data_IF_391629052586
#
_entry.id   IF_391629052586
#
_cell.length_a   1.000
_cell.length_b   1.000
_cell.length_c   1.000
_cell.angle_alpha   90.00
_cell.angle_beta   90.00
_cell.angle_gamma   90.00
#
_symmetry.space_group_name_H-M   'P 1'
#
loop_
_entity.id
_entity.type
_entity.pdbx_description
1 polymer ?
#
# COMPACT_ATOMS: atom_id res chain seq x y z
N UNK A 1 16.31 2.82 -27.22
CA UNK A 1 16.43 3.62 -26.06
C UNK A 1 15.68 4.81 -25.02
N UNK A 2 14.46 4.90 -25.92
CA UNK A 2 13.24 5.65 -25.00
C UNK A 2 13.06 4.68 -24.33
N UNK A 3 12.80 2.97 -24.64
CA UNK A 3 12.01 2.37 -23.48
C UNK A 3 12.32 2.11 -22.14
N UNK A 4 14.13 2.08 -22.41
CA UNK A 4 14.71 2.27 -21.12
C UNK A 4 15.18 3.42 -20.57
N UNK A 5 15.21 4.56 -21.17
CA UNK A 5 15.33 5.31 -20.02
C UNK A 5 13.83 6.00 -19.10
N UNK A 6 12.76 5.55 -20.32
CA UNK A 6 11.56 5.53 -19.52
C UNK A 6 11.56 4.29 -18.86
N UNK A 7 11.99 3.59 -18.68
CA UNK A 7 11.64 1.97 -17.86
C UNK A 7 12.73 2.91 -16.94
N UNK A 8 13.95 3.33 -16.58
CA UNK A 8 14.84 4.09 -15.41
C UNK A 8 13.89 5.31 -14.86
N UNK A 9 13.49 6.16 -15.40
CA UNK A 9 12.38 7.08 -14.85
C UNK A 9 11.25 6.40 -13.99
N UNK A 10 10.71 5.45 -14.24
CA UNK A 10 9.39 4.82 -13.75
C UNK A 10 9.89 4.05 -12.49
N UNK A 11 10.93 3.55 -12.54
CA UNK A 11 11.59 2.62 -11.27
C UNK A 11 12.08 4.19 -10.40
N UNK A 12 12.41 5.32 -10.56
CA UNK A 12 12.88 6.78 -10.15
C UNK A 12 11.34 6.80 -9.25
N UNK A 13 9.98 7.23 -9.94
CA UNK A 13 9.23 7.63 -9.15
C UNK A 13 8.12 6.88 -8.76
N UNK A 14 8.56 5.35 -9.16
CA UNK A 14 7.22 4.46 -8.56
C UNK A 14 8.14 3.27 -8.19
N UNK A 15 9.11 3.44 -7.77
CA UNK A 15 10.16 2.41 -7.00
C UNK A 15 9.46 1.04 -6.54
N UNK A 16 8.48 1.18 -5.90
CA UNK A 16 7.25 0.18 -5.26
C UNK A 16 6.51 -0.75 -6.11
N UNK A 17 6.18 -0.12 -7.34
CA UNK A 17 4.88 -0.33 -8.11
C UNK A 17 3.77 -0.11 -7.78
N UNK A 18 3.80 1.03 -6.64
CA UNK A 18 2.40 0.89 -6.06
C UNK A 18 1.61 1.96 -6.92
N UNK A 19 1.95 3.22 -7.73
CA UNK A 19 1.09 3.99 -8.86
C UNK A 19 0.68 3.26 -9.98
N UNK A 20 1.57 2.30 -10.50
CA UNK A 20 1.20 1.31 -11.67
C UNK A 20 -0.17 0.54 -11.11
N UNK A 21 -0.51 0.02 -9.62
CA UNK A 21 -1.48 -0.50 -9.16
C UNK A 21 -2.56 0.15 -9.38
N UNK A 22 -2.54 1.56 -8.78
CA UNK A 22 -3.84 2.54 -8.82
C UNK A 22 -4.18 2.59 -9.99
N UNK A 23 -3.08 3.15 -10.99
CA UNK A 23 -3.34 3.09 -12.50
C UNK A 23 -4.28 2.18 -12.98
N UNK A 24 -3.80 0.94 -13.08
CA UNK A 24 -4.59 -0.53 -13.14
C UNK A 24 -5.83 0.02 -12.99
N UNK A 25 -6.06 0.13 -11.46
CA UNK A 25 -7.00 -0.40 -10.89
C UNK A 25 -8.12 0.79 -11.33
N UNK A 26 -7.50 2.02 -11.48
CA UNK A 26 -8.51 3.34 -12.02
C UNK A 26 -8.41 2.89 -13.73
N UNK A 27 -8.12 2.58 -14.19
CA UNK A 27 -8.41 2.48 -15.94
C UNK A 27 -9.86 0.99 -15.30
N UNK A 28 -9.21 0.29 -14.97
CA UNK A 28 -10.31 -0.83 -15.07
C UNK A 28 -11.70 -0.84 -13.95
N UNK A 29 -11.75 -0.10 -12.99
CA UNK A 29 -12.73 0.30 -12.99
C UNK A 29 -13.37 1.34 -13.72
N UNK A 30 -12.55 2.19 -14.48
CA UNK A 30 -13.32 3.32 -15.56
C UNK A 30 -14.29 2.36 -16.56
N UNK A 31 -13.50 1.46 -16.88
CA UNK A 31 -14.14 0.46 -17.42
C UNK A 31 -15.58 -0.04 -17.56
N UNK A 32 -15.37 -0.95 -16.05
CA UNK A 32 -16.56 -1.20 -15.32
C UNK A 32 -17.53 0.19 -15.25
N UNK A 33 -17.72 1.05 -14.86
CA UNK A 33 -18.22 1.73 -14.33
C UNK A 33 -19.03 2.69 -15.85
N UNK A 34 -18.31 2.69 -17.22
CA UNK A 34 -18.86 2.79 -17.92
C UNK A 34 -19.81 1.83 -19.13
N UNK A 35 -19.53 0.62 -18.83
CA UNK A 35 -20.14 -0.57 -19.38
C UNK A 35 -21.38 -0.46 -18.13
N UNK A 36 -21.71 -0.59 -17.18
CA UNK A 36 -22.71 -0.18 -16.20
C UNK A 36 -23.34 0.67 -16.37
N UNK A 37 -22.82 1.94 -16.72
CA UNK A 37 -23.99 3.47 -17.28
C UNK A 37 -24.54 3.16 -18.66
N UNK A 38 -24.03 2.32 -19.81
CA UNK A 38 -24.80 2.00 -20.67
C UNK A 38 -26.23 1.03 -20.63
N UNK A 39 -26.11 0.09 -19.14
CA UNK A 39 -26.66 -0.93 -19.07
C UNK A 39 -27.68 0.46 -18.19
N UNK A 40 -27.41 0.48 -17.08
CA UNK A 40 -28.27 0.94 -16.10
C UNK A 40 -28.96 2.32 -16.13
N UNK A 41 -28.64 3.21 -16.98
CA UNK A 41 -28.52 4.03 -17.18
C UNK A 41 -29.02 5.31 -16.18
N UNK A 42 -28.09 5.70 -14.90
CA UNK A 42 -28.39 5.94 -13.92
C UNK A 42 -29.26 7.55 -13.86
N UNK A 43 -30.42 7.64 -13.46
CA UNK A 43 -30.86 9.25 -13.05
C UNK A 43 -29.82 9.73 -12.82
N UNK A 44 -28.83 10.16 -11.71
CA UNK A 44 -28.04 10.74 -11.43
C UNK A 44 -26.71 10.78 -11.47
N UNK A 45 -26.14 11.13 -12.66
CA UNK A 45 -24.89 10.32 -13.91
C UNK A 45 -24.15 10.89 -12.71
N UNK A 46 -23.87 11.61 -12.27
CA UNK A 46 -22.97 13.10 -11.29
C UNK A 46 -22.72 12.09 -10.06
N UNK A 47 -23.99 11.49 -9.08
CA UNK A 47 -23.70 10.49 -7.96
C UNK A 47 -23.16 9.49 -8.22
N UNK A 48 -23.41 8.79 -9.03
CA UNK A 48 -22.91 7.31 -9.99
C UNK A 48 -21.90 7.51 -10.39
N UNK A 49 -21.13 9.03 -10.69
CA UNK A 49 -19.66 8.41 -11.46
C UNK A 49 -18.88 9.24 -10.56
N UNK A 50 -19.56 10.43 -9.98
CA UNK A 50 -18.29 11.34 -9.09
C UNK A 50 -17.89 10.65 -7.65
N UNK A 51 -19.08 9.66 -7.66
CA UNK A 51 -18.68 8.90 -6.39
C UNK A 51 -17.52 8.42 -6.06
N UNK A 52 -17.35 6.78 -7.27
CA UNK A 52 -16.24 6.50 -7.21
C UNK A 52 -14.82 6.89 -7.73
N UNK A 53 -14.82 8.36 -8.38
CA UNK A 53 -13.77 9.19 -8.92
C UNK A 53 -13.43 9.50 -7.76
N UNK A 54 -13.87 9.97 -6.73
CA UNK A 54 -13.34 10.65 -5.35
C UNK A 54 -13.05 9.28 -4.50
N UNK A 55 -14.00 8.43 -4.51
CA UNK A 55 -14.05 7.75 -2.85
C UNK A 55 -12.92 6.41 -3.17
N UNK A 56 -12.94 5.77 -4.30
CA UNK A 56 -12.11 4.63 -4.92
C UNK A 56 -10.80 4.95 -4.52
N UNK A 57 -10.39 6.24 -4.12
CA UNK A 57 -8.51 5.82 -4.12
C UNK A 57 -8.04 5.54 -2.35
N UNK A 58 -9.37 5.95 -2.10
CA UNK A 58 -9.04 5.80 -0.11
C UNK A 58 -8.96 4.58 -0.22
N UNK A 59 -9.58 3.05 -1.10
CA UNK A 59 -9.09 1.26 -1.32
C UNK A 59 -7.75 1.54 -1.20
N UNK A 60 -6.98 2.07 -2.04
CA UNK A 60 -5.59 1.78 -2.22
C UNK A 60 -4.47 2.60 -1.12
N UNK A 61 -4.95 3.27 0.04
CA UNK A 61 -4.12 3.97 0.95
C UNK A 61 -3.45 2.77 2.11
N UNK A 62 -2.25 3.18 1.98
CA UNK A 62 -1.22 2.52 2.83
C UNK A 62 -1.36 2.39 4.20
N UNK A 63 -2.16 3.08 4.90
CA UNK A 63 -2.81 2.69 5.90
C UNK A 63 -3.70 1.80 6.63
N UNK A 64 -4.25 1.11 5.11
CA UNK A 64 -5.55 -0.13 5.80
C UNK A 64 -3.98 -1.58 5.00
N UNK A 65 -4.14 -2.02 6.09
CA UNK A 65 -2.78 -2.91 5.61
C UNK A 65 -4.02 -4.30 5.54
N UNK A 66 -4.70 -4.72 5.74
CA UNK A 66 -5.77 -6.15 5.22
C UNK A 66 -6.55 -5.90 3.91
N UNK A 67 -6.98 -6.70 3.59
CA UNK A 67 -8.30 -6.88 2.48
C UNK A 67 -9.52 -6.44 3.38
N UNK A 68 -9.81 -6.88 4.16
CA UNK A 68 -11.10 -6.22 5.48
C UNK A 68 -10.71 -4.74 5.37
N UNK A 69 -9.80 -4.63 5.99
CA UNK A 69 -9.51 -2.91 6.46
C UNK A 69 -10.24 -1.78 4.92
N UNK A 70 -9.22 -2.67 4.22
CA UNK A 70 -9.31 -1.70 2.66
C UNK A 70 -11.03 -1.76 2.23
N UNK A 71 -11.61 -3.24 2.27
CA UNK A 71 -13.20 -2.90 2.01
C UNK A 71 -14.14 -2.41 3.02
N UNK A 72 -13.66 -2.52 4.36
CA UNK A 72 -14.52 -1.66 5.61
C UNK A 72 -14.09 0.01 5.18
N UNK A 73 -12.95 0.37 4.97
CA UNK A 73 -13.20 1.70 4.62
C UNK A 73 -13.86 2.37 3.04
N UNK A 74 -13.48 1.55 2.53
CA UNK A 74 -14.54 1.54 1.22
C UNK A 74 -15.51 1.81 1.37
N UNK A 75 -16.60 0.90 2.04
CA UNK A 75 -18.04 0.38 2.10
C UNK A 75 -18.45 2.01 3.32
N UNK A 76 -17.41 2.06 4.20
CA UNK A 76 -17.79 3.26 4.88
C UNK A 76 -17.91 4.37 4.08
N UNK A 77 -16.64 5.21 3.48
CA UNK A 77 -16.80 6.11 2.47
C UNK A 77 -17.87 6.64 1.80
N UNK A 78 -18.53 5.26 1.04
CA UNK A 78 -19.50 4.99 0.13
C UNK A 78 -20.81 5.95 0.90
N UNK A 79 -21.17 5.22 2.16
CA UNK A 79 -22.18 5.06 3.02
C UNK A 79 -22.14 6.62 3.38
N UNK A 80 -21.30 6.94 4.01
CA UNK A 80 -20.84 8.72 4.71
C UNK A 80 -21.38 9.20 3.10
N UNK A 81 -20.51 9.38 2.15
CA UNK A 81 -20.56 9.84 0.81
C UNK A 81 -22.16 10.39 0.61
N UNK A 82 -22.98 8.86 0.55
CA UNK A 82 -23.99 8.42 -0.10
C UNK A 82 -25.05 9.55 0.82
N UNK A 83 -24.74 9.04 2.31
CA UNK A 83 -25.88 9.97 3.45
C UNK A 83 -25.24 11.44 2.84
N UNK A 84 -24.59 12.28 2.82
CA UNK A 84 -23.74 13.28 2.67
C UNK A 84 -24.39 13.67 1.28
N UNK A 85 -24.27 12.88 -0.07
CA UNK A 85 -24.70 13.84 -0.81
C UNK A 85 -26.50 13.98 -1.11
N UNK A 86 -27.40 12.85 -0.50
CA UNK A 86 -28.61 13.08 -0.03
C UNK A 86 -28.67 14.51 0.53
N UNK A 87 -28.39 14.72 2.07
CA UNK A 87 -28.66 15.43 3.01
C UNK A 87 -27.71 16.94 2.47
N UNK A 88 -26.74 17.42 1.67
CA UNK A 88 -26.57 18.28 1.01
C UNK A 88 -27.58 18.95 -0.06
N UNK A 89 -28.31 17.43 -1.02
CA UNK A 89 -29.22 18.06 -1.80
C UNK A 89 -30.26 18.85 -1.19
N UNK A 90 -31.08 18.04 -0.22
CA UNK A 90 -32.20 18.10 0.34
C UNK A 90 -31.92 19.91 0.89
N UNK A 91 -30.45 20.18 1.68
CA UNK A 91 -30.45 21.01 2.28
C UNK A 91 -29.86 22.37 1.55
N UNK A 92 -29.70 21.95 -0.16
CA UNK A 92 -29.18 22.95 -0.56
C UNK A 92 -30.25 24.53 -1.05
N UNK A 93 -31.56 24.45 -0.81
CA UNK A 93 -32.10 25.42 -0.61
C UNK A 93 -32.36 26.75 0.57
N UNK A 94 -31.99 25.96 1.59
CA UNK A 94 -31.73 26.55 2.79
C UNK A 94 -30.10 26.76 3.00
N UNK A 95 -29.37 27.99 2.59
CA UNK A 95 -28.05 28.25 2.87
C UNK A 95 -27.46 28.28 3.72
N UNK A 96 -27.85 29.00 4.59
CA UNK A 96 -27.12 29.22 6.31
C UNK A 96 -27.51 27.82 7.31
N UNK A 97 -28.77 27.32 7.03
CA UNK A 97 -28.44 26.11 7.54
C UNK A 97 -27.75 24.50 6.67
N UNK A 98 -27.86 24.91 5.57
CA UNK A 98 -26.29 24.12 4.96
C UNK A 98 -25.22 24.38 5.68
N UNK A 99 -24.76 25.30 5.84
CA UNK A 99 -23.43 25.78 6.13
C UNK A 99 -23.44 25.14 8.01
N UNK A 100 -24.09 25.47 8.56
CA UNK A 100 -24.01 25.02 9.81
C UNK A 100 -24.09 23.06 10.05
N UNK A 101 -24.28 22.77 9.03
CA UNK A 101 -24.84 21.04 8.77
C UNK A 101 -23.27 20.86 8.62
N UNK A 102 -22.74 21.11 7.17
CA UNK A 102 -21.58 20.66 6.74
C UNK A 102 -20.47 20.89 7.68
N UNK A 103 -20.58 21.91 9.03
CA UNK A 103 -19.83 21.93 9.90
C UNK A 103 -19.67 20.72 11.21
N UNK A 104 -21.38 20.55 11.48
CA UNK A 104 -22.01 19.57 12.18
C UNK A 104 -21.80 17.96 11.31
N UNK A 105 -21.55 18.01 10.13
CA UNK A 105 -21.20 16.69 9.48
C UNK A 105 -19.64 16.45 9.04
N UNK A 106 -19.14 17.42 9.35
CA UNK A 106 -17.48 16.94 9.06
C UNK A 106 -16.98 16.61 10.93
N UNK A 107 -17.52 17.50 11.89
CA UNK A 107 -17.60 17.32 13.26
C UNK A 107 -17.89 16.07 13.76
N UNK A 108 -19.11 15.36 13.24
CA UNK A 108 -19.69 13.77 13.48
C UNK A 108 -19.14 12.88 13.10
N UNK A 109 -18.58 13.10 11.57
CA UNK A 109 -17.28 12.34 11.15
C UNK A 109 -16.56 12.22 11.72
N UNK A 110 -16.09 13.20 11.80
CA UNK A 110 -14.66 13.59 12.88
C UNK A 110 -14.29 12.59 14.16
N UNK A 111 -15.53 12.70 15.20
CA UNK A 111 -15.73 12.18 16.08
C UNK A 111 -16.11 10.67 16.17
N UNK A 112 -16.59 10.36 15.34
CA UNK A 112 -16.90 9.11 14.86
C UNK A 112 -16.21 8.51 14.75
N UNK A 113 -14.64 9.17 13.73
CA UNK A 113 -13.82 8.68 12.80
C UNK A 113 -12.59 8.59 14.28
N UNK A 114 -12.49 9.33 14.79
CA UNK A 114 -11.27 9.55 16.15
C UNK A 114 -11.59 8.08 16.92
N UNK A 115 -12.80 7.61 17.11
CA UNK A 115 -13.23 6.73 18.05
C UNK A 115 -13.29 5.47 17.60
N UNK A 116 -13.57 5.19 16.35
CA UNK A 116 -13.81 3.80 15.31
C UNK A 116 -13.09 3.53 14.59
N UNK A 117 -12.57 4.68 13.61
CA UNK A 117 -11.88 4.54 12.28
C UNK A 117 -11.04 5.49 11.99
N UNK A 118 -10.13 5.38 13.03
CA UNK A 118 -9.21 6.89 13.23
C UNK A 118 -8.21 7.27 11.98
N UNK A 119 -8.05 5.46 10.76
CA UNK A 119 -7.41 5.43 9.90
C UNK A 119 -7.92 6.26 8.76
N UNK A 120 -9.33 6.33 9.05
CA UNK A 120 -10.47 7.30 7.81
C UNK A 120 -10.31 8.81 7.84
N UNK A 121 -9.82 9.34 8.90
CA UNK A 121 -10.01 10.95 9.36
C UNK A 121 -9.19 11.66 8.09
N UNK A 122 -7.97 11.26 7.26
CA UNK A 122 -7.43 11.89 6.41
C UNK A 122 -8.72 11.73 5.42
N UNK A 123 -9.68 11.16 5.22
CA UNK A 123 -10.84 10.73 3.99
C UNK A 123 -12.33 11.72 4.08
N UNK A 124 -12.26 12.28 5.36
CA UNK A 124 -13.45 13.02 5.53
C UNK A 124 -13.57 14.09 4.50
N UNK A 125 -12.59 14.70 4.55
CA UNK A 125 -13.02 15.82 3.64
C UNK A 125 -13.68 15.79 2.08
N UNK A 126 -12.70 14.10 1.73
CA UNK A 126 -13.20 13.47 -0.16
C UNK A 126 -14.74 13.23 0.28
N UNK A 127 -15.27 12.31 1.40
CA UNK A 127 -16.81 12.79 1.62
C UNK A 127 -17.31 13.64 1.57
N UNK A 128 -17.32 14.66 1.84
CA UNK A 128 -17.98 16.32 2.50
C UNK A 128 -17.58 16.86 0.77
N UNK A 129 -16.37 16.79 0.04
CA UNK A 129 -16.36 17.34 -1.59
C UNK A 129 -17.51 16.53 -2.59
N UNK A 130 -17.33 15.31 -2.49
CA UNK A 130 -18.32 14.41 -2.80
C UNK A 130 -19.88 14.89 -2.83
N UNK A 131 -20.29 15.00 -1.73
CA UNK A 131 -21.49 15.70 -0.97
C UNK A 131 -22.22 16.83 -1.95
N UNK A 132 -21.19 17.93 -1.83
CA UNK A 132 -21.17 19.18 -1.92
C UNK A 132 -20.91 18.89 -3.39
N UNK A 133 -20.62 17.98 -4.31
CA UNK A 133 -20.66 18.05 -5.85
C UNK A 133 -22.02 18.01 -6.66
N UNK A 134 -23.20 17.61 -5.89
CA UNK A 134 -24.45 16.52 -6.23
C UNK A 134 -26.09 17.52 -6.01
N UNK A 135 -25.36 18.58 -5.05
CA UNK A 135 -26.06 19.66 -3.76
C UNK A 135 -26.92 20.55 -5.04
N UNK A 136 -26.11 20.44 -6.50
CA UNK A 136 -27.41 22.01 -7.51
C UNK A 136 -27.57 20.97 -8.37
N UNK A 137 -28.30 19.29 -7.99
CA UNK A 137 -29.18 19.13 -8.95
C UNK A 137 -30.44 18.98 -9.03
N UNK A 138 -31.05 19.24 -10.22
CA UNK A 138 -32.31 19.54 -10.26
C UNK A 138 -33.34 18.55 -10.64
N UNK A 139 -34.65 18.84 -10.47
CA UNK A 139 -35.09 19.97 -9.42
C UNK A 139 -34.40 19.85 -8.02
N UNK A 140 -34.36 21.32 -7.37
CA UNK A 140 -34.00 21.65 -5.95
C UNK A 140 -34.63 20.82 -4.71
N UNK A 141 -34.32 20.05 -4.27
CA UNK A 141 -35.26 19.66 -2.68
C UNK A 141 -36.00 18.78 -2.74
N UNK A 142 -35.76 18.00 -4.36
CA UNK A 142 -37.05 16.83 -4.38
C UNK A 142 -36.67 15.22 -3.80
N UNK A 143 -37.45 14.93 -2.85
CA UNK A 143 -37.41 13.25 -2.06
C UNK A 143 -36.94 12.68 -3.22
N UNK A 144 -37.88 12.24 -4.07
CA UNK A 144 -37.43 10.98 -5.15
C UNK A 144 -35.88 11.50 -5.82
N UNK A 145 -35.29 12.81 -6.25
CA UNK A 145 -34.21 12.60 -6.98
C UNK A 145 -33.21 11.98 -5.84
N UNK A 146 -33.22 12.52 -4.85
CA UNK A 146 -32.27 12.40 -3.05
C UNK A 146 -32.69 10.94 -3.24
N UNK A 147 -33.32 10.28 -3.37
CA UNK A 147 -34.23 8.55 -2.95
C UNK A 147 -32.76 8.19 -4.34
N UNK A 148 -32.87 8.55 -5.71
CA UNK A 148 -32.26 8.31 -6.39
C UNK A 148 -30.83 8.70 -6.37
N UNK A 149 -30.52 9.21 -6.06
CA UNK A 149 -29.48 9.92 -5.77
C UNK A 149 -28.56 8.88 -4.70
N UNK A 150 -29.16 8.42 -3.94
CA UNK A 150 -28.69 7.60 -2.74
C UNK A 150 -28.08 5.92 -3.46
N UNK A 151 -29.01 5.84 -4.31
CA UNK A 151 -29.41 4.41 -4.92
C UNK A 151 -28.07 4.23 -6.53
N UNK A 152 -28.37 5.64 -6.92
CA UNK A 152 -26.88 6.15 -7.96
C UNK A 152 -25.33 5.55 -7.00
N UNK A 153 -25.28 6.58 -6.12
CA UNK A 153 -24.04 6.21 -4.84
C UNK A 153 -23.95 4.64 -4.98
N UNK A 154 -24.96 4.33 -4.19
CA UNK A 154 -24.84 2.47 -4.01
C UNK A 154 -24.96 1.82 -5.04
N UNK A 155 -24.90 2.46 -5.89
CA UNK A 155 -24.77 1.22 -7.32
C UNK A 155 -23.29 1.64 -7.70
N UNK A 156 -22.45 2.83 -7.67
CA UNK A 156 -21.01 3.00 -7.84
C UNK A 156 -20.17 2.70 -6.64
N UNK A 157 -20.93 2.32 -5.48
CA UNK A 157 -20.77 1.53 -4.75
C UNK A 157 -20.07 0.24 -5.42
N UNK A 158 -21.07 -0.48 -5.39
CA UNK A 158 -21.05 -1.98 -6.07
C UNK A 158 -20.54 -2.19 -7.40
N UNK A 159 -20.46 -1.29 -8.53
CA UNK A 159 -19.47 -1.94 -9.39
C UNK A 159 -18.04 -1.43 -8.91
N UNK A 160 -17.80 -0.47 -7.73
CA UNK A 160 -16.32 -0.34 -7.58
C UNK A 160 -15.76 -1.57 -6.29
N UNK A 161 -16.81 -1.93 -6.07
CA UNK A 161 -16.60 -3.36 -4.89
C UNK A 161 -16.18 -4.36 -5.79
N UNK A 162 -16.98 -4.50 -6.46
CA UNK A 162 -17.10 -5.83 -7.74
C UNK A 162 -15.43 -6.05 -8.44
N UNK A 163 -15.23 -4.17 -9.35
CA UNK A 163 -14.01 -4.22 -9.60
C UNK A 163 -12.92 -4.55 -9.04
N UNK A 164 -12.68 -3.77 -7.89
CA UNK A 164 -11.41 -4.28 -6.98
C UNK A 164 -11.07 -5.73 -6.56
N UNK A 165 -12.20 -6.21 -6.35
CA UNK A 165 -12.51 -7.86 -6.16
C UNK A 165 -12.12 -8.94 -7.07
N UNK A 166 -12.17 -8.46 -8.57
CA UNK A 166 -12.00 -8.99 -9.64
C UNK A 166 -10.60 -8.84 -10.04
N UNK A 167 -10.02 -7.57 -9.78
CA UNK A 167 -8.87 -7.09 -10.10
C UNK A 167 -7.60 -8.38 -9.71
N UNK A 168 -7.04 -8.63 -10.03
CA UNK A 168 -5.78 -9.50 -9.77
C UNK A 168 -4.87 -8.92 -8.82
N UNK A 169 -4.50 -9.46 -7.61
CA UNK A 169 -3.64 -9.36 -6.39
C UNK A 169 -2.33 -9.12 -6.97
N UNK A 170 -1.68 -7.76 -7.26
CA UNK A 170 -0.73 -7.07 -7.88
C UNK A 170 0.28 -6.75 -6.72
N UNK A 171 -0.01 -6.85 -5.42
CA UNK A 171 0.55 -6.49 -3.99
C UNK A 171 1.77 -7.40 -3.74
N UNK A 172 1.92 -8.67 -4.46
CA UNK A 172 3.54 -9.26 -4.22
C UNK A 172 4.54 -8.71 -4.74
N UNK A 173 3.99 -8.09 -6.08
CA UNK A 173 4.98 -7.20 -6.72
C UNK A 173 6.02 -6.05 -5.85
N UNK A 174 4.91 -5.32 -4.88
CA UNK A 174 5.02 -4.28 -4.16
C UNK A 174 6.00 -4.98 -2.98
N UNK A 175 5.51 -6.00 -2.62
CA UNK A 175 6.52 -6.88 -1.29
C UNK A 175 7.50 -6.60 -1.90
N UNK A 176 8.29 -7.79 -3.30
CA UNK A 176 9.16 -8.09 -3.58
C UNK A 176 10.56 -6.88 -3.66
N UNK A 177 9.52 -5.57 -4.66
CA UNK A 177 10.45 -4.66 -4.76
C UNK A 177 10.92 -4.06 -3.38
N UNK A 178 10.00 -3.85 -2.98
CA UNK A 178 10.17 -3.41 -1.47
C UNK A 178 10.94 -3.90 -0.27
N UNK A 179 11.15 -5.53 -0.62
CA UNK A 179 12.29 -6.33 0.14
C UNK A 179 13.70 -6.17 -0.87
N UNK A 180 13.82 -5.76 -2.06
CA UNK A 180 14.82 -5.98 -2.49
C UNK A 180 15.67 -4.16 -2.16
N UNK A 181 14.82 -3.42 -2.36
CA UNK A 181 15.04 -2.12 -1.99
C UNK A 181 15.70 -2.51 0.13
N UNK A 182 15.11 -3.20 0.37
CA UNK A 182 15.63 -2.84 1.78
C UNK A 182 16.79 -4.05 2.05
N UNK A 183 17.04 -4.91 1.40
CA UNK A 183 18.09 -5.67 1.09
C UNK A 183 19.67 -5.17 0.67
N UNK A 184 19.38 -3.99 -0.04
CA UNK A 184 20.45 -2.83 -0.81
C UNK A 184 20.75 -2.17 -0.10
N UNK A 185 19.69 -1.66 1.31
CA UNK A 185 19.82 -0.57 2.28
C UNK A 185 21.08 -1.53 3.16
N UNK A 186 20.73 -2.68 3.73
CA UNK A 186 21.61 -3.76 4.21
C UNK A 186 22.80 -3.46 3.97
N UNK A 187 22.57 -4.06 2.64
CA UNK A 187 23.73 -4.64 2.00
C UNK A 187 24.82 -3.03 1.84
N UNK A 188 24.19 -2.08 1.73
CA UNK A 188 24.70 -0.71 1.98
C UNK A 188 25.40 -0.28 3.54
N UNK A 189 24.87 -0.46 4.25
CA UNK A 189 24.96 -0.39 5.99
C UNK A 189 26.72 -1.33 5.95
N UNK A 190 26.42 -2.37 5.31
CA UNK A 190 27.50 -3.40 5.82
C UNK A 190 28.95 -2.25 5.07
N UNK A 191 28.80 -2.16 3.97
CA UNK A 191 30.30 -1.51 3.01
C UNK A 191 29.85 -0.30 3.68
N UNK A 192 29.34 0.69 4.52
CA UNK A 192 29.67 1.87 5.56
C UNK A 192 30.37 2.00 6.62
N UNK A 193 29.96 0.55 7.26
CA UNK A 193 30.42 -0.18 8.27
C UNK A 193 32.02 -0.86 8.46
N UNK A 194 32.38 -1.16 6.75
CA UNK A 194 33.75 -1.89 6.28
C UNK A 194 34.57 -0.48 6.32
N UNK A 195 33.72 0.70 5.42
CA UNK A 195 34.81 1.69 5.44
C UNK A 195 35.19 2.97 5.97
N UNK A 196 34.24 2.53 7.43
CA UNK A 196 34.06 3.66 8.46
C UNK A 196 33.55 4.67 8.23
N UNK A 197 32.52 4.89 7.54
CA UNK A 197 32.11 5.60 6.96
C UNK A 197 30.73 6.03 7.92
N UNK A 198 30.64 7.52 8.38
CA UNK A 198 29.54 7.57 9.52
C UNK A 198 28.28 7.97 8.95
N UNK A 199 27.65 7.83 7.95
CA UNK A 199 26.52 8.14 7.33
C UNK A 199 25.71 6.96 7.50
N UNK A 200 25.14 6.49 8.34
CA UNK A 200 23.87 6.08 8.62
C UNK A 200 22.88 6.31 7.84
N UNK A 201 22.89 4.92 6.56
CA UNK A 201 21.44 5.29 5.77
C UNK A 201 20.18 4.29 6.75
N UNK A 202 19.78 4.48 7.91
CA UNK A 202 19.16 3.79 8.22
C UNK A 202 17.62 3.79 8.26
N UNK A 203 17.77 5.46 8.36
CA UNK A 203 16.51 6.09 7.76
C UNK A 203 15.78 5.78 6.65
N UNK A 204 16.47 5.12 5.45
CA UNK A 204 15.95 4.34 4.25
C UNK A 204 15.87 3.19 4.39
N UNK A 205 16.58 1.79 4.86
CA UNK A 205 16.19 0.79 5.56
C UNK A 205 14.72 0.96 5.70
N UNK A 206 14.65 2.05 7.10
CA UNK A 206 13.60 1.85 8.12
C UNK A 206 12.22 2.05 6.43
N UNK A 207 12.20 3.08 5.80
CA UNK A 207 11.32 3.22 4.59
C UNK A 207 11.03 1.83 3.83
N UNK A 208 12.22 1.47 4.02
CA UNK A 208 11.83 -0.15 2.76
C UNK A 208 10.61 -1.08 3.70
N UNK A 209 11.28 -0.51 5.16
CA UNK A 209 10.90 -1.68 6.12
C UNK A 209 9.13 -1.65 6.63
N UNK A 210 9.44 -0.55 6.12
CA UNK A 210 7.97 0.18 6.54
C UNK A 210 6.35 -0.60 6.02
N UNK A 211 7.26 -0.05 4.20
CA UNK A 211 6.44 -0.72 2.90
C UNK A 211 6.00 -2.02 2.83
N UNK A 212 6.95 -3.26 3.25
CA UNK A 212 7.00 -4.26 3.30
C UNK A 212 5.86 -4.93 4.51
N UNK A 213 5.77 -4.07 5.64
CA UNK A 213 5.22 -4.51 6.72
C UNK A 213 3.68 -3.83 6.36
N UNK A 214 3.87 -2.78 5.60
CA UNK A 214 2.71 -2.59 4.95
C UNK A 214 1.75 -3.49 4.13
N UNK A 215 2.05 -4.20 3.29
CA UNK A 215 1.70 -4.83 2.17
C UNK A 215 1.97 -6.48 2.92
N UNK A 216 2.83 -6.66 3.62
CA UNK A 216 2.76 -8.00 4.40
C UNK A 216 1.25 -8.47 4.34
N UNK A 217 0.53 -8.13 5.09
CA UNK A 217 -1.20 -8.90 4.81
C UNK A 217 -2.01 -8.88 3.82
N UNK A 218 -1.61 -8.13 2.50
CA UNK A 218 -2.08 -8.65 1.38
C UNK A 218 -2.23 -9.44 0.47
N UNK A 219 -0.61 -10.38 0.69
CA UNK A 219 0.03 -11.26 0.01
C UNK A 219 -0.90 -12.61 0.22
N UNK A 220 -0.43 -13.69 -0.54
CA UNK A 220 -1.80 -14.47 -0.54
C UNK A 220 -1.26 -15.28 0.98
N UNK A 221 -1.95 -16.21 1.40
CA UNK A 221 -1.66 -16.55 2.72
C UNK A 221 -1.32 -18.19 3.17
N UNK A 222 -0.79 -18.56 1.55
CA UNK A 222 0.49 -19.71 2.08
C UNK A 222 1.68 -19.61 1.90
N UNK A 223 2.09 -18.17 1.42
CA UNK A 223 3.29 -17.53 1.47
C UNK A 223 3.31 -16.74 2.78
N UNK A 224 2.58 -16.03 3.21
CA UNK A 224 2.82 -15.24 4.30
C UNK A 224 3.63 -15.94 5.55
N UNK A 225 3.98 -16.52 5.64
CA UNK A 225 4.59 -17.29 6.78
C UNK A 225 6.53 -17.13 6.55
N UNK A 226 6.15 -17.42 5.21
CA UNK A 226 7.63 -17.43 4.57
C UNK A 226 8.17 -16.27 4.76
N UNK A 227 7.51 -15.52 3.99
CA UNK A 227 7.69 -14.16 3.89
C UNK A 227 8.04 -13.25 5.01
N UNK A 228 7.16 -13.59 6.05
CA UNK A 228 7.56 -12.76 7.26
C UNK A 228 8.92 -13.09 7.81
N UNK A 229 9.07 -14.50 7.86
CA UNK A 229 10.39 -15.33 8.36
C UNK A 229 11.74 -14.58 7.48
N UNK A 230 11.50 -14.82 6.39
CA UNK A 230 12.45 -13.87 5.14
C UNK A 230 13.00 -12.46 5.75
N UNK A 231 11.96 -11.79 5.75
CA UNK A 231 11.97 -10.00 6.46
C UNK A 231 12.50 -10.04 7.79
N UNK A 232 11.90 -10.92 8.69
CA UNK A 232 12.59 -11.02 10.52
C UNK A 232 13.91 -11.32 9.75
N UNK A 233 14.36 -12.03 9.52
CA UNK A 233 15.55 -12.92 9.72
C UNK A 233 16.75 -11.32 9.01
N UNK A 234 16.74 -10.85 7.69
CA UNK A 234 17.20 -9.94 7.12
C UNK A 234 16.88 -8.88 8.18
N UNK A 235 15.99 -8.66 8.94
CA UNK A 235 15.97 -7.24 10.06
C UNK A 235 16.46 -7.23 11.34
N UNK A 236 16.87 -8.76 11.54
CA UNK A 236 17.55 -9.46 12.68
C UNK A 236 19.26 -9.17 12.40
N UNK A 237 19.47 -9.29 10.96
CA UNK A 237 21.17 -8.60 10.76
C UNK A 237 21.20 -7.75 10.57
N UNK A 238 20.12 -6.65 10.13
CA UNK A 238 20.36 -5.38 10.42
C UNK A 238 20.04 -4.70 11.90
N UNK A 239 19.97 -5.51 12.92
CA UNK A 239 19.83 -4.99 14.12
C UNK A 239 21.36 -5.74 14.43
N UNK A 240 21.83 -6.66 14.19
CA UNK A 240 23.32 -7.22 14.03
C UNK A 240 24.32 -6.15 13.83
N UNK A 241 23.91 -5.37 12.74
CA UNK A 241 24.95 -4.45 12.10
C UNK A 241 25.47 -3.43 13.07
N UNK A 242 24.23 -2.74 14.40
CA UNK A 242 24.32 -1.90 15.11
C UNK A 242 25.78 -2.42 16.08
N UNK A 243 25.70 -3.78 16.12
CA UNK A 243 26.58 -4.17 17.42
C UNK A 243 27.75 -4.12 16.44
N UNK A 244 28.26 -4.08 15.30
CA UNK A 244 29.51 -3.77 14.59
C UNK A 244 30.01 -2.69 14.86
N UNK A 245 29.38 -1.60 14.56
CA UNK A 245 29.48 -0.42 14.31
C UNK A 245 30.37 0.11 15.75
N UNK A 246 30.19 -1.02 16.99
CA UNK A 246 30.86 -0.35 18.25
C UNK A 246 32.12 -1.13 18.76
N UNK A 247 32.17 -2.54 17.41
CA UNK A 247 33.66 -2.98 17.98
C UNK A 247 34.38 -2.92 16.69
N UNK A 248 36.15 -3.35 16.89
CA UNK A 248 36.67 -4.12 16.08
C UNK A 248 36.26 -5.18 14.83
N UNK A 249 36.30 -4.88 13.54
CA UNK A 249 35.85 -5.37 12.94
C UNK A 249 37.11 -6.20 11.83
N UNK A 250 36.50 -7.81 11.89
CA UNK A 250 36.79 -8.65 10.80
C UNK A 250 36.40 -8.12 9.87
N UNK A 251 37.28 -7.14 8.95
CA UNK A 251 37.16 -6.81 7.48
C UNK A 251 36.71 -8.20 6.49
N UNK A 252 37.45 -8.85 6.85
CA UNK A 252 37.69 -9.91 5.59
C UNK A 252 36.08 -10.80 5.90
N UNK A 253 35.85 -11.30 7.19
CA UNK A 253 34.31 -11.82 7.58
C UNK A 253 33.44 -10.92 6.52
N UNK A 254 33.26 -9.74 7.11
CA UNK A 254 32.14 -9.26 6.37
C UNK A 254 32.17 -8.37 5.17
N UNK A 255 33.10 -8.11 4.39
CA UNK A 255 32.99 -8.08 3.04
C UNK A 255 32.66 -9.18 2.46
N UNK A 256 33.01 -10.87 2.37
CA UNK A 256 32.55 -12.16 1.97
C UNK A 256 31.06 -11.96 2.63
N UNK A 257 30.82 -11.66 3.87
CA UNK A 257 29.11 -11.62 4.03
C UNK A 257 28.39 -10.81 3.23
N UNK A 258 28.93 -10.14 2.96
CA UNK A 258 28.39 -8.85 1.76
C UNK A 258 28.20 -9.11 0.30
N UNK A 259 29.20 -9.82 0.19
CA UNK A 259 28.87 -10.54 -1.50
C UNK A 259 27.73 -11.62 -1.74
N UNK A 260 27.76 -12.75 0.10
CA UNK A 260 26.87 -13.16 -0.01
C UNK A 260 25.46 -12.43 0.21
N UNK A 261 25.14 -11.52 0.74
CA UNK A 261 24.07 -10.73 0.70
C UNK A 261 23.71 -10.42 -0.55
N UNK A 262 24.90 -9.99 -1.64
CA UNK A 262 24.19 -9.32 -3.35
C UNK A 262 23.93 -10.39 -3.82
N UNK A 263 24.21 -12.28 -3.28
CA UNK A 263 23.30 -13.09 -4.55
C UNK A 263 22.60 -13.38 -3.97
N UNK A 264 22.21 -13.28 -2.76
CA UNK A 264 20.94 -13.40 -2.36
C UNK A 264 19.55 -12.30 -2.82
N UNK A 265 20.31 -11.08 -2.91
CA UNK A 265 19.63 -9.99 -3.00
C UNK A 265 19.26 -10.16 -5.29
N UNK A 266 20.44 -10.12 -5.59
CA UNK A 266 19.96 -10.74 -6.90
C UNK A 266 19.33 -11.88 -7.41
N UNK A 267 18.77 -12.81 -6.80
CA UNK A 267 18.09 -14.17 -6.86
C UNK A 267 16.22 -13.53 -6.29
N UNK A 268 16.51 -12.79 -5.29
CA UNK A 268 15.41 -11.88 -4.96
C UNK A 268 15.20 -10.86 -5.87
N UNK A 269 15.53 -10.06 -6.45
CA UNK A 269 15.70 -9.33 -7.88
C UNK A 269 14.85 -10.00 -9.11
N UNK A 270 15.34 -10.89 -9.57
CA UNK A 270 15.02 -11.58 -10.25
C UNK A 270 14.13 -12.44 -10.48
N UNK A 271 13.71 -12.99 -8.53
CA UNK A 271 12.51 -13.96 -8.63
C UNK A 271 13.15 -15.35 -8.88
N UNK A 272 14.07 -15.40 -8.47
CA UNK A 272 14.94 -17.23 -9.26
C UNK A 272 14.89 -17.72 -7.42
N UNK A 273 14.83 -18.82 -7.05
CA UNK A 273 15.70 -19.11 -5.93
C UNK A 273 17.01 -19.01 -5.84
N UNK A 274 17.51 -19.08 -4.84
CA UNK A 274 19.25 -18.78 -4.21
C UNK A 274 19.54 -20.23 -3.83
N UNK A 275 20.20 -20.49 -5.12
CA UNK A 275 20.82 -22.08 -4.44
C UNK A 275 22.53 -21.47 -3.21
N UNK A 276 22.95 -20.71 -3.71
CA UNK A 276 23.71 -20.63 -2.78
C UNK A 276 23.35 -20.61 -0.74
N UNK A 277 24.44 -21.19 0.00
CA UNK A 277 24.07 -20.92 1.53
C UNK A 277 25.60 -19.83 2.06
N UNK A 278 24.82 -19.81 2.92
CA UNK A 278 26.08 -18.58 3.67
C UNK A 278 26.79 -19.42 4.79
N UNK A 279 28.58 -19.53 4.68
CA UNK A 279 29.38 -19.54 5.09
C UNK A 279 30.03 -18.96 5.66
N UNK A 280 30.40 -19.32 6.98
CA UNK A 280 31.43 -18.75 7.74
C UNK A 280 32.80 -19.67 7.89
N UNK A 281 33.84 -18.92 7.10
CA UNK A 281 35.09 -19.64 7.25
C UNK A 281 36.04 -18.93 8.34
N UNK A 282 35.83 -17.81 9.19
CA UNK A 282 36.78 -17.32 10.10
C UNK A 282 36.50 -17.87 11.23
N UNK A 283 37.39 -17.10 12.56
CA UNK A 283 37.17 -17.67 13.88
C UNK A 283 35.53 -17.51 13.99
N UNK A 284 35.08 -18.53 15.00
CA UNK A 284 33.82 -18.55 15.55
C UNK A 284 33.28 -17.49 16.22
N UNK A 285 32.60 -16.44 15.60
CA UNK A 285 31.85 -15.11 16.72
C UNK A 285 30.85 -14.97 16.63
N UNK A 286 30.03 -14.91 17.98
CA UNK A 286 28.68 -15.05 18.27
C UNK A 286 27.93 -14.34 17.18
N UNK A 287 28.18 -12.88 16.85
CA UNK A 287 28.13 -12.70 15.80
C UNK A 287 27.87 -12.66 14.67
N UNK A 288 28.54 -13.35 14.16
CA UNK A 288 28.83 -13.71 12.64
C UNK A 288 27.95 -15.12 12.60
N UNK A 289 28.07 -15.87 13.67
CA UNK A 289 27.26 -16.72 13.58
C UNK A 289 25.91 -16.61 13.18
N UNK A 290 25.60 -16.14 14.21
CA UNK A 290 24.39 -15.33 13.74
C UNK A 290 23.57 -14.29 12.34
N UNK A 291 24.66 -13.90 11.67
CA UNK A 291 24.42 -13.13 10.35
C UNK A 291 23.75 -14.25 9.61
N UNK A 292 25.24 -15.04 9.92
CA UNK A 292 25.06 -16.02 8.87
C UNK A 292 23.68 -17.15 9.00
N UNK A 293 23.37 -17.07 10.38
CA UNK A 293 22.26 -17.83 10.48
C UNK A 293 20.93 -17.61 9.73
N UNK A 294 20.61 -15.98 10.47
CA UNK A 294 19.82 -15.52 9.73
C UNK A 294 19.77 -15.56 8.03
N UNK A 295 20.98 -14.85 7.33
CA UNK A 295 20.59 -15.25 5.85
C UNK A 295 20.67 -16.72 5.41
N UNK A 296 21.06 -17.71 6.05
CA UNK A 296 20.35 -18.92 5.57
C UNK A 296 18.99 -19.45 5.61
N UNK A 297 18.41 -18.88 7.12
CA UNK A 297 17.00 -18.95 7.02
C UNK A 297 16.16 -17.88 5.94
N UNK A 298 16.50 -16.96 5.66
CA UNK A 298 16.10 -15.87 4.99
C UNK A 298 16.10 -16.89 3.50
N UNK A 299 16.93 -17.43 3.24
CA UNK A 299 17.46 -18.21 1.61
C UNK A 299 16.28 -18.60 1.90
N UNK A 300 16.33 -19.76 2.27
CA UNK A 300 15.22 -21.12 2.41
C UNK A 300 13.88 -20.74 2.71
N UNK A 301 13.76 -20.03 3.37
CA UNK A 301 12.21 -19.44 3.16
C UNK A 301 11.77 -18.54 1.79
N UNK A 302 12.73 -17.82 1.06
CA UNK A 302 12.71 -17.38 -0.37
C UNK A 302 12.66 -18.59 -0.97
N UNK A 303 13.39 -19.30 -0.83
CA UNK A 303 13.13 -20.86 -1.91
C UNK A 303 11.72 -21.28 -1.67
N UNK A 304 11.45 -21.81 -0.74
CA UNK A 304 9.82 -21.99 -0.54
C UNK A 304 8.87 -20.73 -1.01
N UNK A 305 9.18 -19.73 -1.12
CA UNK A 305 8.22 -18.65 -1.80
C UNK A 305 8.38 -19.10 -3.01
N UNK A 306 9.52 -19.50 -3.97
CA UNK A 306 9.98 -19.54 -5.14
C UNK A 306 8.96 -20.88 -5.72
N UNK A 307 9.33 -21.45 -4.57
CA UNK A 307 8.49 -22.69 -4.83
C UNK A 307 6.57 -23.08 -5.27
N UNK A 308 6.26 -22.18 -4.13
CA UNK A 308 4.82 -21.35 -4.44
C UNK A 308 4.12 -20.78 -5.32
N UNK A 309 4.32 -20.19 -5.91
CA UNK A 309 4.46 -19.03 -7.24
C UNK A 309 4.66 -19.11 -8.48
#
# INVERSE_FOLDING_TARGET
MISLKFKLWLERVDPYYTQRIILRKGLYLAVWLTAINWIARPDVFAAYAATPMLLAGIYEAQSFVSFREKEQALVFAFIAGGIGCVTFYLLFPFKISLMFFALAHFATLYFVCERYFPKFKPFILQTIVVSALNMATLPAGNLQVAIDMFFCVMLGLFVTFLAFKFHPNLYARVWQRSFTHYLSSVGAEIGHAINKLDTHSFAEGARHLNIIRAYRRLLPHNVLRNVTKTTICIRNIQFALNHIYLKDKDVLFWSEFQHQLAEFHLAVSTQTPCFMLATNNYAPEFTQDYVIRNLNKSILNWNKICALV
#
